data_IF_327426378094
#
_entry.id   IF_327426378094
#
_cell.length_a   1.000
_cell.length_b   1.000
_cell.length_c   1.000
_cell.angle_alpha   90.00
_cell.angle_beta   90.00
_cell.angle_gamma   90.00
#
_symmetry.space_group_name_H-M   'P 1'
#
loop_
_entity.id
_entity.type
_entity.pdbx_description
1 polymer ?
#
# COMPACT_ATOMS: atom_id res chain seq x y z
N UNK A 1 -6.99 7.17 -19.47
CA UNK A 1 -5.22 7.83 -19.23
C UNK A 1 -4.09 6.92 -19.35
N UNK A 2 -2.88 7.26 -19.66
CA UNK A 2 -2.09 6.00 -19.81
C UNK A 2 -0.99 6.26 -18.47
N UNK A 3 -0.92 5.08 -17.83
CA UNK A 3 -0.07 4.77 -16.21
C UNK A 3 0.89 4.19 -16.49
N UNK A 4 1.63 3.47 -15.28
CA UNK A 4 2.40 2.57 -14.98
C UNK A 4 2.37 1.74 -14.55
N UNK A 5 2.45 0.40 -14.43
CA UNK A 5 2.21 -0.81 -13.03
C UNK A 5 3.52 -1.76 -13.15
N UNK A 6 3.91 -2.08 -11.86
CA UNK A 6 4.38 -3.43 -11.53
C UNK A 6 4.17 -4.32 -11.24
N UNK A 7 4.33 -5.68 -11.92
CA UNK A 7 3.46 -6.70 -11.66
C UNK A 7 4.49 -8.00 -12.03
N UNK A 8 4.38 -8.95 -11.01
CA UNK A 8 4.87 -10.44 -11.13
C UNK A 8 4.25 -11.67 -12.16
N UNK A 9 3.20 -11.19 -11.81
CA UNK A 9 1.91 -12.06 -12.81
C UNK A 9 0.69 -11.58 -13.92
N UNK A 10 1.01 -10.18 -13.74
CA UNK A 10 -0.19 -9.54 -14.98
C UNK A 10 0.75 -9.94 -16.96
N UNK A 11 0.21 -9.82 -17.68
CA UNK A 11 0.62 -9.70 -18.58
C UNK A 11 -0.34 -8.87 -19.73
N UNK A 12 -0.28 -8.32 -20.94
CA UNK A 12 -0.47 -7.80 -21.99
C UNK A 12 -1.98 -8.43 -21.97
N UNK A 13 -3.00 -7.29 -21.94
CA UNK A 13 -4.54 -7.68 -22.24
C UNK A 13 -5.15 -8.02 -20.73
N UNK A 14 -4.13 -8.38 -19.43
CA UNK A 14 -5.07 -8.60 -18.28
C UNK A 14 -5.68 -7.16 -17.72
N UNK A 15 -6.94 -7.49 -17.60
CA UNK A 15 -7.56 -6.52 -16.94
C UNK A 15 -7.20 -6.82 -15.34
N UNK A 16 -7.17 -5.37 -14.72
CA UNK A 16 -6.85 -5.54 -13.47
C UNK A 16 -7.79 -6.06 -12.76
N UNK A 17 -7.69 -6.47 -11.61
CA UNK A 17 -9.07 -6.72 -10.86
C UNK A 17 -8.80 -6.01 -8.94
N UNK A 18 -9.84 -5.16 -9.11
CA UNK A 18 -9.92 -4.70 -7.77
C UNK A 18 -9.18 -5.24 -6.49
N UNK A 19 -8.62 -5.61 -5.39
CA UNK A 19 -8.36 -6.71 -4.19
C UNK A 19 -8.44 -7.79 -4.90
N UNK A 20 -8.00 -8.45 -5.95
CA UNK A 20 -7.52 -9.42 -6.07
C UNK A 20 -7.12 -10.33 -5.66
N UNK A 21 -6.44 -9.75 -4.42
CA UNK A 21 -5.76 -11.03 -3.05
C UNK A 21 -6.61 -11.04 -1.95
N UNK A 22 -8.35 -10.24 -2.22
CA UNK A 22 -9.34 -10.04 -1.08
C UNK A 22 -8.13 -9.46 0.49
N UNK A 23 -7.25 -8.92 0.09
CA UNK A 23 -7.01 -8.36 1.36
C UNK A 23 -7.79 -7.48 1.89
N UNK A 24 -8.59 -6.58 1.52
CA UNK A 24 -9.82 -6.21 2.30
C UNK A 24 -10.16 -7.29 3.94
N UNK A 25 -10.17 -7.71 4.32
CA UNK A 25 -10.45 -8.90 5.36
C UNK A 25 -9.50 -8.32 6.27
N UNK A 26 -8.14 -8.16 5.93
CA UNK A 26 -6.98 -7.97 6.95
C UNK A 26 -7.09 -6.49 7.11
N UNK A 27 -7.80 -5.92 6.53
CA UNK A 27 -7.47 -4.47 7.26
C UNK A 27 -8.59 -4.48 8.13
N UNK A 28 -9.94 -4.87 7.63
CA UNK A 28 -11.03 -4.78 8.27
C UNK A 28 -11.29 -4.89 9.91
N UNK A 29 -10.56 -5.54 10.51
CA UNK A 29 -10.21 -5.75 11.95
C UNK A 29 -9.75 -4.80 12.22
N UNK A 30 -8.75 -3.96 11.91
CA UNK A 30 -8.16 -2.59 12.44
C UNK A 30 -8.51 -1.22 12.35
N UNK A 31 -9.41 -1.55 11.21
CA UNK A 31 -10.52 -0.26 11.49
C UNK A 31 -11.89 -0.45 11.88
N UNK A 32 -12.54 -1.72 12.50
CA UNK A 32 -13.41 -2.11 13.44
C UNK A 32 -12.68 -1.48 14.90
N UNK A 33 -11.50 -1.67 15.38
CA UNK A 33 -10.86 -1.60 16.31
C UNK A 33 -10.64 0.37 16.84
N UNK A 34 -10.10 0.53 15.46
CA UNK A 34 -10.21 2.31 15.75
C UNK A 34 -11.30 3.21 15.67
N UNK A 35 -12.84 2.41 15.20
CA UNK A 35 -13.91 2.67 15.54
C UNK A 35 -14.19 2.71 17.16
N UNK A 36 -13.92 1.50 18.00
CA UNK A 36 -13.80 1.57 19.16
C UNK A 36 -13.41 2.37 19.77
N UNK A 37 -11.47 2.19 20.08
CA UNK A 37 -10.45 3.36 20.17
C UNK A 37 -9.34 2.87 19.97
N UNK A 38 -8.13 3.57 20.17
CA UNK A 38 -7.03 3.44 19.64
C UNK A 38 -6.73 2.73 20.66
N UNK A 39 -7.23 2.03 21.86
CA UNK A 39 -6.37 1.00 23.02
C UNK A 39 -7.04 -0.35 22.12
N UNK A 40 -8.31 -0.53 21.63
CA UNK A 40 -8.18 -1.58 20.73
C UNK A 40 -7.51 -2.16 19.77
N UNK A 41 -7.49 -0.58 18.92
CA UNK A 41 -6.39 -0.97 17.86
C UNK A 41 -4.87 -1.38 18.68
N UNK A 42 -4.18 -0.81 19.50
CA UNK A 42 -3.23 -1.03 20.20
C UNK A 42 -2.80 -3.00 20.54
N UNK A 43 -4.38 -3.15 21.02
CA UNK A 43 -4.00 -4.52 21.65
C UNK A 43 -4.20 -5.62 20.72
N UNK A 44 -4.89 -5.01 18.97
CA UNK A 44 -4.95 -6.07 18.35
C UNK A 44 -3.40 -5.45 17.49
N UNK A 45 -2.81 -5.09 16.92
CA UNK A 45 -1.31 -4.76 16.90
C UNK A 45 -0.31 -5.62 17.38
N UNK A 46 -0.56 -5.64 19.32
CA UNK A 46 -0.11 -6.27 20.31
C UNK A 46 -0.15 -7.92 19.70
N UNK A 47 -1.42 -8.75 19.67
CA UNK A 47 -1.59 -9.76 19.46
C UNK A 47 -0.63 -10.05 17.76
N UNK A 48 -1.10 -9.11 16.92
CA UNK A 48 0.49 -9.58 15.83
C UNK A 48 1.39 -9.39 16.17
N UNK A 49 2.21 -8.56 17.08
CA UNK A 49 3.56 -8.40 17.27
C UNK A 49 3.93 -10.08 17.92
N UNK A 50 3.00 -10.80 19.33
CA UNK A 50 2.71 -11.71 19.64
C UNK A 50 2.97 -13.04 18.85
N UNK A 51 1.83 -12.62 18.03
CA UNK A 51 2.11 -14.09 16.84
C UNK A 51 3.67 -14.38 16.36
N UNK A 52 3.84 -13.39 15.26
CA UNK A 52 4.96 -12.72 14.96
C UNK A 52 6.00 -13.77 15.81
N UNK A 53 6.64 -13.31 17.29
CA UNK A 53 7.25 -13.87 18.21
C UNK A 53 7.15 -15.60 18.25
N UNK A 54 5.78 -15.62 17.90
CA UNK A 54 5.68 -16.87 18.56
C UNK A 54 6.68 -17.57 17.26
N UNK A 55 5.61 -17.44 15.78
CA UNK A 55 6.11 -17.45 14.60
C UNK A 55 7.66 -17.58 14.41
N UNK A 56 8.31 -16.84 14.86
CA UNK A 56 9.85 -16.73 15.05
C UNK A 56 10.29 -17.83 15.51
N UNK A 57 9.67 -18.07 16.75
CA UNK A 57 10.49 -18.88 17.83
C UNK A 57 9.88 -20.30 16.84
N UNK A 58 9.17 -20.57 16.37
CA UNK A 58 9.10 -21.99 15.45
C UNK A 58 10.00 -22.39 14.01
N UNK A 59 10.48 -21.46 14.31
CA UNK A 59 11.16 -20.94 12.40
C UNK A 59 10.23 -21.37 11.34
N UNK A 60 8.58 -20.77 11.26
CA UNK A 60 7.83 -19.83 10.75
C UNK A 60 7.51 -18.62 10.28
N UNK A 61 8.90 -17.94 10.39
CA UNK A 61 9.52 -16.87 9.78
C UNK A 61 8.63 -16.53 8.15
N UNK A 62 8.35 -17.46 7.75
CA UNK A 62 8.15 -17.07 6.26
C UNK A 62 6.46 -17.15 6.55
N UNK A 63 5.75 -17.10 7.85
CA UNK A 63 4.42 -17.31 7.92
C UNK A 63 3.99 -16.02 8.49
N UNK A 64 4.40 -14.99 8.46
CA UNK A 64 4.63 -13.76 9.29
C UNK A 64 3.41 -12.94 8.40
N UNK A 65 1.78 -13.41 8.92
CA UNK A 65 1.35 -11.97 8.45
C UNK A 65 1.54 -10.67 8.42
N UNK A 66 1.81 -10.12 7.27
CA UNK A 66 2.27 -8.87 7.30
C UNK A 66 1.41 -8.11 8.39
N UNK A 67 1.31 -7.52 9.49
CA UNK A 67 0.23 -7.11 9.92
C UNK A 67 0.03 -5.55 10.46
N UNK A 68 1.54 -5.10 9.94
CA UNK A 68 2.32 -3.81 10.66
C UNK A 68 1.43 -3.28 9.04
N UNK A 69 1.85 -3.58 7.92
CA UNK A 69 1.00 -3.16 6.70
C UNK A 69 -0.43 -3.60 6.52
N UNK A 70 -1.04 -4.45 7.15
CA UNK A 70 -2.69 -3.88 7.10
C UNK A 70 -2.96 -3.23 8.20
N UNK A 71 -2.37 -2.82 9.86
CA UNK A 71 -2.36 -1.70 10.95
C UNK A 71 -2.53 -0.60 10.26
N UNK A 72 -1.48 -0.38 9.50
CA UNK A 72 -1.01 0.57 8.47
C UNK A 72 -2.68 1.12 7.23
N UNK A 73 -3.07 0.24 6.53
CA UNK A 73 -3.85 0.74 5.82
C UNK A 73 -5.23 0.59 6.31
N UNK A 74 -5.11 -0.11 7.58
CA UNK A 74 -6.65 0.38 8.40
C UNK A 74 -6.53 1.55 9.52
N UNK A 75 -4.99 2.25 9.24
CA UNK A 75 -5.48 3.37 9.98
C UNK A 75 -5.98 4.78 8.37
N UNK A 76 -5.44 4.52 7.33
CA UNK A 76 -5.60 5.52 6.06
C UNK A 76 -7.33 5.20 5.77
N UNK A 77 -7.48 3.35 5.94
CA UNK A 77 -9.38 3.13 5.60
C UNK A 77 -9.96 3.87 6.47
N UNK A 78 -9.79 3.89 7.85
CA UNK A 78 -10.35 4.70 8.90
C UNK A 78 -10.34 6.15 8.29
N UNK A 79 -9.39 6.53 8.51
CA UNK A 79 -9.62 7.95 7.61
C UNK A 79 -10.06 8.89 6.57
N UNK A 80 -9.94 7.85 5.28
CA UNK A 80 -10.89 7.87 4.36
C UNK A 80 -12.40 7.62 4.70
N UNK A 81 -12.85 6.84 5.18
CA UNK A 81 -14.06 6.44 5.67
C UNK A 81 -14.84 7.83 6.86
N UNK A 82 -13.97 8.18 7.63
CA UNK A 82 -14.48 9.57 8.50
C UNK A 82 -14.51 10.57 8.45
N UNK A 83 -13.11 11.31 6.90
CA UNK A 83 -13.05 12.32 6.86
C UNK A 83 -12.63 12.79 5.35
N UNK A 84 -12.50 11.59 4.78
CA UNK A 84 -12.48 11.45 2.96
C UNK A 84 -13.08 10.50 2.15
N UNK A 85 -14.31 10.67 2.50
CA UNK A 85 -15.36 9.13 2.09
C UNK A 85 -15.17 8.94 0.25
N UNK A 86 -15.22 10.32 -0.36
CA UNK A 86 -15.27 10.62 -1.89
C UNK A 86 -13.90 10.12 -2.54
N UNK A 87 -13.07 9.65 -1.37
CA UNK A 87 -11.55 9.10 -2.42
C UNK A 87 -11.66 7.52 -2.16
N UNK A 88 -11.42 6.86 -3.22
CA UNK A 88 -11.34 5.05 -3.38
C UNK A 88 -10.23 4.27 -2.19
N UNK A 89 -10.92 3.59 -1.90
CA UNK A 89 -10.51 2.78 -0.83
C UNK A 89 -9.02 1.49 -1.46
N UNK A 90 -8.07 2.52 -0.26
CA UNK A 90 -6.30 2.18 -1.15
C UNK A 90 -6.31 0.32 -1.42
N UNK A 91 -7.31 -0.57 -0.65
CA UNK A 91 -6.94 -1.85 -1.16
C UNK A 91 -7.88 -2.70 -2.03
N UNK A 92 -9.29 -1.87 -2.41
CA UNK A 92 -10.15 -1.75 -3.23
C UNK A 92 -9.75 -1.19 -4.06
N UNK A 93 -8.48 -0.72 -4.43
CA UNK A 93 -8.09 -0.03 -5.98
C UNK A 93 -6.88 -0.78 -6.22
N UNK A 94 -6.35 -0.11 -7.14
CA UNK A 94 -5.02 -0.78 -8.17
C UNK A 94 -4.17 0.63 -8.16
N UNK A 95 -2.83 0.37 -7.69
CA UNK A 95 -1.76 1.49 -7.65
C UNK A 95 -0.97 1.40 -9.07
N UNK A 96 -0.59 2.79 -9.85
CA UNK A 96 -0.59 3.50 -10.58
C UNK A 96 0.86 4.29 -10.62
N UNK A 97 1.53 4.54 -11.12
CA UNK A 97 2.44 5.73 -11.31
C UNK A 97 2.59 6.46 -12.56
N UNK A 98 3.29 7.76 -12.68
CA UNK A 98 2.69 8.95 -13.73
C UNK A 98 3.69 8.92 -14.80
N UNK A 99 4.94 8.08 -14.02
CA UNK A 99 6.23 7.95 -15.06
C UNK A 99 7.24 6.23 -14.47
N UNK A 100 7.92 6.48 -15.95
CA UNK A 100 8.92 5.45 -15.61
C UNK A 100 9.84 5.76 -14.47
N UNK A 101 10.06 6.97 -14.51
CA UNK A 101 11.15 7.15 -13.06
C UNK A 101 10.73 7.29 -11.68
N UNK A 102 9.85 7.10 -11.98
CA UNK A 102 8.30 6.71 -10.37
C UNK A 102 8.45 5.19 -10.13
N UNK A 103 8.62 4.52 -11.24
CA UNK A 103 8.41 3.26 -11.10
C UNK A 103 9.42 2.29 -10.81
N UNK A 104 10.85 3.05 -11.75
CA UNK A 104 12.36 2.63 -11.53
C UNK A 104 12.50 2.69 -9.98
N UNK A 105 12.24 3.70 -9.52
CA UNK A 105 12.57 3.89 -7.84
C UNK A 105 11.73 3.37 -6.86
N UNK A 106 10.48 2.86 -7.48
CA UNK A 106 9.81 2.04 -6.51
C UNK A 106 10.43 0.28 -6.70
N UNK A 107 11.11 0.19 -7.75
CA UNK A 107 11.82 -1.42 -7.87
C UNK A 107 12.97 -1.64 -7.21
N UNK A 108 13.83 -0.30 -6.99
CA UNK A 108 14.88 -0.21 -6.58
C UNK A 108 14.69 -0.08 -4.49
N UNK A 109 13.57 0.59 -4.37
CA UNK A 109 13.35 0.22 -2.75
C UNK A 109 12.70 -0.67 -2.68
N UNK A 110 11.80 -1.52 -3.65
CA UNK A 110 11.64 -2.82 -2.98
C UNK A 110 12.08 -4.03 -3.48
N UNK A 111 13.03 -4.26 -3.99
CA UNK A 111 13.78 -5.03 -4.75
C UNK A 111 15.32 -5.66 -4.74
N UNK A 112 15.60 -4.06 -4.68
CA UNK A 112 16.97 -3.41 -5.02
C UNK A 112 17.98 -4.76 -4.43
N UNK A 113 17.69 -4.65 -3.26
CA UNK A 113 19.18 -5.73 -2.53
C UNK A 113 18.04 -7.42 -2.43
N UNK A 114 16.93 -7.54 -3.41
CA UNK A 114 16.75 -8.85 -3.80
C UNK A 114 17.52 -9.64 -4.67
N UNK A 115 17.88 -10.61 -4.31
CA UNK A 115 18.85 -11.16 -5.41
C UNK A 115 18.01 -11.25 -7.00
N UNK A 116 18.89 -11.46 -8.14
CA UNK A 116 18.32 -11.50 -9.48
C UNK A 116 17.19 -12.22 -9.65
N UNK A 117 17.02 -13.47 -9.13
CA UNK A 117 15.92 -14.22 -9.73
C UNK A 117 14.78 -13.33 -9.37
N UNK A 118 14.57 -12.89 -7.96
CA UNK A 118 12.94 -12.38 -7.25
C UNK A 118 13.12 -11.25 -8.84
N UNK A 119 14.32 -10.53 -8.91
CA UNK A 119 13.91 -9.05 -9.35
C UNK A 119 13.55 -9.39 -11.03
N UNK A 120 13.59 -10.30 -10.97
CA UNK A 120 13.94 -10.91 -12.82
C UNK A 120 12.12 -11.51 -12.79
N UNK A 121 11.73 -11.53 -11.90
CA UNK A 121 9.99 -11.92 -12.03
C UNK A 121 9.29 -10.66 -11.82
N UNK A 122 9.65 -9.34 -11.55
CA UNK A 122 9.12 -7.76 -11.54
C UNK A 122 9.36 -7.76 -13.21
N UNK A 123 8.11 -7.59 -13.76
CA UNK A 123 7.66 -6.82 -14.87
C UNK A 123 6.94 -5.48 -14.69
N UNK A 124 7.60 -4.45 -15.85
CA UNK A 124 6.68 -3.15 -15.84
C UNK A 124 5.97 -3.10 -17.20
N UNK A 125 4.73 -2.13 -16.66
CA UNK A 125 3.85 -2.06 -17.47
C UNK A 125 3.50 -0.86 -17.78
N UNK A 126 2.80 -0.14 -19.39
CA UNK A 126 2.27 0.42 -19.64
C UNK A 126 0.34 -0.07 -19.61
N UNK A 127 -0.63 1.24 -18.88
CA UNK A 127 -1.96 0.67 -18.78
C UNK A 127 -2.59 1.81 -19.07
N UNK A 128 -3.42 0.76 -19.82
CA UNK A 128 -4.83 1.99 -20.23
C UNK A 128 -5.71 1.70 -19.10
N UNK A 129 -5.76 2.81 -18.10
CA UNK A 129 -6.43 3.34 -17.19
C UNK A 129 -7.80 4.23 -17.28
N UNK A 130 -9.01 3.49 -17.47
CA UNK A 130 -10.45 4.28 -17.72
C UNK A 130 -10.70 4.85 -16.56
N UNK A 131 -9.95 5.96 -15.98
CA UNK A 131 -11.20 7.03 -15.18
C UNK A 131 -10.45 8.14 -15.58
N UNK A 132 -11.82 9.34 -15.24
CA UNK A 132 -11.23 10.60 -16.07
C UNK A 132 -10.48 11.52 -14.59
N UNK A 133 -11.11 11.09 -13.48
CA UNK A 133 -10.59 11.49 -12.35
C UNK A 133 -9.66 10.90 -10.86
N UNK A 134 -8.80 10.04 -11.55
CA UNK A 134 -8.01 9.04 -10.51
C UNK A 134 -7.55 9.88 -9.30
N UNK A 135 -7.40 9.37 -8.01
CA UNK A 135 -6.75 10.00 -7.01
C UNK A 135 -5.56 10.20 -6.98
N UNK A 136 -4.66 11.12 -6.84
CA UNK A 136 -3.42 11.22 -6.67
C UNK A 136 -2.54 11.56 -5.07
N UNK A 137 -2.02 10.85 -4.39
CA UNK A 137 -1.58 10.92 -3.11
C UNK A 137 -0.17 11.16 -3.17
N UNK A 138 0.61 11.84 -2.29
CA UNK A 138 2.07 11.55 -1.58
C UNK A 138 2.13 10.30 -1.17
N UNK A 139 2.76 9.75 -2.07
CA UNK A 139 2.97 8.15 -1.23
C UNK A 139 3.87 8.07 0.22
N UNK A 140 4.78 9.08 0.30
CA UNK A 140 5.78 8.87 1.43
C UNK A 140 5.07 8.91 2.86
N UNK A 141 4.05 9.80 3.06
CA UNK A 141 3.03 9.99 3.63
C UNK A 141 2.85 8.04 4.44
N UNK A 142 2.46 7.10 3.38
CA UNK A 142 2.16 6.25 3.69
C UNK A 142 3.27 5.21 4.41
N UNK A 143 4.38 5.49 3.43
CA UNK A 143 5.52 5.10 4.12
C UNK A 143 5.79 5.56 5.62
N UNK A 144 5.85 6.98 6.05
CA UNK A 144 6.03 7.68 7.15
C UNK A 144 5.26 7.14 8.37
N UNK A 145 4.15 6.69 7.75
CA UNK A 145 3.20 6.21 9.04
C UNK A 145 3.51 4.48 8.86
N UNK A 146 3.63 3.90 7.86
CA UNK A 146 4.24 2.40 8.10
C UNK A 146 6.00 2.15 8.92
N UNK A 147 6.59 3.54 9.23
CA UNK A 147 7.23 3.39 10.10
C UNK A 147 7.07 3.75 11.62
N UNK A 148 6.44 4.45 11.70
CA UNK A 148 5.40 4.61 12.95
C UNK A 148 4.93 3.58 13.47
N UNK A 149 4.30 2.64 12.89
CA UNK A 149 3.16 1.61 13.01
C UNK A 149 4.42 0.31 12.78
N UNK A 150 5.76 0.27 12.19
CA UNK A 150 6.34 -0.58 12.52
C UNK A 150 7.06 -0.67 14.31
N UNK A 151 7.28 0.53 14.47
CA UNK A 151 7.86 0.84 16.01
C UNK A 151 6.67 1.06 17.32
N UNK A 152 5.68 1.25 16.94
CA UNK A 152 4.74 1.30 17.78
C UNK A 152 4.38 0.81 19.54
N UNK A 153 4.62 1.65 20.35
CA UNK A 153 5.11 1.39 21.49
C UNK A 153 3.75 2.07 22.13
N UNK A 154 3.45 3.21 21.69
CA UNK A 154 2.54 3.79 22.64
C UNK A 154 1.35 4.53 21.78
N UNK A 155 0.21 4.85 22.60
CA UNK A 155 -0.94 5.03 21.71
C UNK A 155 -0.93 6.75 21.31
N UNK A 156 0.11 7.87 21.29
CA UNK A 156 0.80 8.82 20.81
C UNK A 156 1.15 8.16 19.30
N UNK A 157 1.56 7.48 19.16
CA UNK A 157 2.19 6.96 18.02
C UNK A 157 0.97 7.11 16.91
N UNK A 158 -0.22 6.30 17.47
CA UNK A 158 -1.19 6.19 16.51
C UNK A 158 -2.15 7.59 15.85
N UNK A 159 -2.04 8.24 16.96
CA UNK A 159 -2.04 10.01 16.73
C UNK A 159 -1.19 10.26 15.17
N UNK A 160 -0.13 9.86 15.47
CA UNK A 160 0.77 10.59 14.58
C UNK A 160 0.74 9.89 12.95
N UNK A 161 0.14 8.44 13.18
CA UNK A 161 0.19 7.59 12.11
C UNK A 161 -1.37 8.33 11.36
N UNK A 162 -1.97 8.54 12.27
CA UNK A 162 -3.29 9.30 11.42
C UNK A 162 -3.74 10.68 10.93
N UNK A 163 -2.23 11.65 11.58
CA UNK A 163 -2.23 12.63 11.03
C UNK A 163 -1.22 12.57 9.56
N UNK A 164 -0.40 11.59 9.73
CA UNK A 164 0.03 11.42 8.24
C UNK A 164 -0.84 10.80 6.93
N UNK A 165 -2.20 9.76 7.16
CA UNK A 165 -3.24 9.57 6.59
C UNK A 165 -4.08 10.69 5.91
N UNK A 166 -3.93 11.77 7.19
CA UNK A 166 -4.82 12.88 7.20
C UNK A 166 -3.94 14.00 5.76
N UNK A 167 -2.84 13.71 6.11
CA UNK A 167 -2.28 14.61 4.76
C UNK A 167 -1.94 13.78 3.84
N UNK A 168 -1.74 12.64 3.54
CA UNK A 168 -2.01 11.64 2.83
C UNK A 168 -3.49 12.28 1.57
N UNK A 169 -4.52 12.27 1.93
CA UNK A 169 -5.61 12.42 1.89
C UNK A 169 -6.34 13.89 1.56
N UNK A 170 -5.74 14.20 2.19
CA UNK A 170 -5.57 16.18 2.29
C UNK A 170 -4.65 16.81 1.56
N UNK A 171 -4.25 15.92 0.35
CA UNK A 171 -2.84 16.40 -1.04
C UNK A 171 -1.74 17.01 -0.38
N UNK A 172 -1.62 17.05 0.97
CA UNK A 172 -0.30 17.63 1.43
C UNK A 172 0.42 17.18 0.63
N UNK A 173 1.99 17.78 0.07
CA UNK A 173 2.99 17.01 -0.14
C UNK A 173 4.43 17.22 0.64
N UNK A 174 4.85 16.33 0.79
CA UNK A 174 6.41 16.42 1.73
C UNK A 174 7.63 16.59 0.67
N UNK A 175 8.80 16.92 1.24
CA UNK A 175 9.70 16.95 0.36
C UNK A 175 9.74 15.86 -0.61
N UNK A 176 10.72 15.47 -1.68
CA UNK A 176 10.42 14.47 -2.86
C UNK A 176 9.63 13.85 -3.01
N UNK A 177 8.31 14.13 -2.70
CA UNK A 177 7.57 13.40 -2.96
C UNK A 177 7.29 12.52 -4.34
N UNK A 178 6.55 11.50 -4.06
CA UNK A 178 6.55 10.46 -5.51
C UNK A 178 4.52 10.73 -5.25
N UNK A 179 4.10 10.71 -6.43
CA UNK A 179 2.78 10.21 -6.40
C UNK A 179 2.63 9.25 -7.14
N UNK A 180 1.78 8.44 -5.89
CA UNK A 180 1.10 7.15 -6.70
C UNK A 180 -0.55 7.83 -6.94
N UNK A 181 -0.28 6.96 -8.31
CA UNK A 181 -2.26 6.87 -8.52
C UNK A 181 -2.83 5.99 -8.19
N UNK A 182 -4.37 6.31 -7.59
CA UNK A 182 -5.12 5.22 -7.04
C UNK A 182 -6.41 5.17 -7.56
N UNK A 183 -7.00 4.19 -7.81
CA UNK A 183 -8.01 4.08 -8.84
C UNK A 183 -8.87 2.55 -8.89
N UNK A 184 -9.68 2.49 -8.52
CA UNK A 184 -10.87 1.37 -8.45
C UNK A 184 -11.76 1.30 -9.99
N UNK A 185 -11.21 1.82 -10.71
CA UNK A 185 -12.01 1.72 -12.28
C UNK A 185 -11.65 1.03 -13.04
N UNK A 186 -11.71 0.21 -13.97
CA UNK A 186 -11.06 -0.31 -15.12
C UNK A 186 -9.55 0.05 -15.69
N UNK A 187 -8.55 -0.98 -15.94
CA UNK A 187 -7.82 -0.76 -16.10
C UNK A 187 -7.23 -1.93 -16.60
N UNK A 188 -6.53 -1.48 -18.17
CA UNK A 188 -6.06 -2.99 -19.03
C UNK A 188 -4.54 -2.94 -19.12
N UNK A 189 -3.71 -3.67 -19.30
CA UNK A 189 -2.19 -3.73 -19.49
C UNK A 189 -1.97 -4.06 -21.28
N UNK A 190 -1.80 -2.48 -21.73
CA UNK A 190 -1.83 -2.53 -22.90
C UNK A 190 -0.44 -2.93 -23.31
N UNK A 191 0.86 -2.81 -22.72
CA UNK A 191 2.16 -2.88 -23.52
C UNK A 191 2.80 -3.30 -22.40
N UNK A 192 3.84 -4.10 -22.52
CA UNK A 192 4.98 -4.65 -21.77
C UNK A 192 6.43 -3.67 -21.98
N UNK A 193 6.61 -3.54 -21.04
CA UNK A 193 7.96 -2.18 -20.94
C UNK A 193 8.96 -2.25 -20.45
N UNK A 194 9.04 -3.26 -19.89
CA UNK A 194 10.23 -4.00 -18.57
C UNK A 194 11.62 -3.94 -19.19
N UNK A 195 11.74 -4.09 -20.23
CA UNK A 195 13.34 -3.49 -20.43
C UNK A 195 13.80 -1.69 -19.81
N UNK A 196 12.82 -1.18 -19.79
CA UNK A 196 12.70 0.16 -19.35
C UNK A 196 12.98 0.36 -17.42
N UNK A 197 12.80 -0.26 -16.83
CA UNK A 197 12.92 -0.89 -15.51
C UNK A 197 14.14 -0.85 -15.44
N UNK A 198 15.27 -1.34 -16.41
CA UNK A 198 16.90 -1.53 -15.82
C UNK A 198 17.58 -0.24 -16.52
#
# INVERSE_FOLDING_TARGET
>A
MKVYHSSDTAHVGTRLINDYKTNIELVRPFVIALKQNKECFFNLYLSGQYIRAVLGKFNMKNMDTYFVKWASEGIFEYVRQNEFPEFPNRIESNYFFDSIESSKRLFEEDWGEADQEERDKIRLFEVELRDDNPAFFDMNWFYEAFEVIYELKSLDQIDTAIEYARNYFGGKQSENYRFEIVSNKEAVIINDITEKLK
#
